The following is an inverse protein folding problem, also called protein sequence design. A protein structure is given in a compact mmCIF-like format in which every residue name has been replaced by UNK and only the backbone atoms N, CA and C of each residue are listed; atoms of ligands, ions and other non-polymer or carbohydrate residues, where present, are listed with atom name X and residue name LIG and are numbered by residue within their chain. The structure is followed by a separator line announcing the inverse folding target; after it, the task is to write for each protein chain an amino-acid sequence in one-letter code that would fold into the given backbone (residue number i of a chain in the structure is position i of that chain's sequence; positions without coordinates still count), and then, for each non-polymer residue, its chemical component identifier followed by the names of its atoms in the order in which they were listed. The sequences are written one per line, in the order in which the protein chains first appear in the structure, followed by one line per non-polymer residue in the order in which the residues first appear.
data_IF_600097899841
#
_entry.id   IF_600097899841
#
_cell.length_a   1.000
_cell.length_b   1.000
_cell.length_c   1.000
_cell.angle_alpha   90.00
_cell.angle_beta   90.00
_cell.angle_gamma   90.00
#
_symmetry.space_group_name_H-M   'P 1'
#
loop_
_entity.id
_entity.type
_entity.pdbx_description
1 polymer ?
#
# COMPACT_ATOMS: atom_id res chain seq x y z
N UNK A 1 28.04 -7.64 -17.11
CA UNK A 1 27.79 -6.91 -16.32
C UNK A 1 27.49 -7.60 -14.88
N UNK A 2 29.05 -7.30 -14.00
CA UNK A 2 28.60 -8.03 -13.30
C UNK A 2 27.67 -7.20 -11.53
N UNK A 3 27.36 -8.07 -11.39
CA UNK A 3 26.44 -8.17 -9.93
C UNK A 3 27.74 -8.50 -8.95
N UNK A 4 27.79 -7.47 -7.37
CA UNK A 4 28.82 -8.12 -6.62
C UNK A 4 28.14 -8.23 -4.82
N UNK A 5 28.16 -8.94 -4.38
CA UNK A 5 28.04 -9.30 -2.93
C UNK A 5 28.41 -8.32 -1.88
N UNK A 6 27.47 -7.23 -1.96
CA UNK A 6 27.84 -6.12 -0.85
C UNK A 6 26.72 -6.81 0.96
N UNK A 7 27.32 -6.39 1.82
CA UNK A 7 26.70 -6.33 3.10
C UNK A 7 25.61 -5.36 2.98
N UNK A 8 24.57 -5.87 4.13
CA UNK A 8 23.66 -4.33 3.65
C UNK A 8 24.10 -3.08 3.86
N UNK A 9 24.70 -3.05 5.45
CA UNK A 9 25.38 -2.04 5.83
C UNK A 9 26.76 -1.14 5.16
N UNK A 10 26.89 -1.68 3.89
CA UNK A 10 27.86 -1.31 2.91
C UNK A 10 26.77 -0.30 1.87
N UNK A 11 25.49 -0.85 1.95
CA UNK A 11 24.60 -0.09 1.04
C UNK A 11 23.79 0.96 1.96
N UNK A 12 23.54 0.73 3.10
CA UNK A 12 22.70 1.35 3.65
C UNK A 12 23.05 1.88 5.17
N UNK A 13 22.67 3.25 5.23
CA UNK A 13 23.40 4.04 6.55
C UNK A 13 21.59 4.13 7.35
N UNK A 14 21.60 3.42 9.02
CA UNK A 14 20.63 3.89 9.21
C UNK A 14 20.76 5.22 9.93
N UNK A 15 20.26 6.45 9.92
CA UNK A 15 20.03 7.89 10.43
C UNK A 15 19.07 7.52 11.40
N UNK A 16 19.61 8.42 13.01
CA UNK A 16 19.31 8.68 13.86
C UNK A 16 18.99 9.63 14.51
N UNK A 17 18.97 10.77 13.84
CA UNK A 17 19.11 12.27 14.12
C UNK A 17 17.43 12.26 14.07
N UNK A 18 17.29 13.00 15.76
CA UNK A 18 15.75 13.62 15.86
C UNK A 18 15.62 14.52 15.77
N UNK A 19 14.32 15.41 15.38
CA UNK A 19 13.76 16.48 15.48
C UNK A 19 12.38 16.42 15.77
N UNK A 20 11.68 17.86 15.86
CA UNK A 20 10.43 17.77 15.93
C UNK A 20 9.44 17.86 14.63
N UNK A 21 8.37 17.41 14.52
CA UNK A 21 7.55 17.47 13.38
C UNK A 21 7.44 19.63 13.63
N UNK A 22 7.05 19.67 12.20
CA UNK A 22 6.17 21.32 12.26
C UNK A 22 5.34 20.93 10.93
N UNK A 23 5.01 22.37 10.51
CA UNK A 23 3.61 22.01 9.45
C UNK A 23 4.49 22.39 8.12
N UNK A 24 5.60 22.02 8.43
CA UNK A 24 6.08 22.04 6.38
C UNK A 24 7.13 21.41 6.71
N UNK A 25 7.17 20.43 7.88
CA UNK A 25 7.91 18.90 8.03
C UNK A 25 7.45 18.23 8.83
N UNK A 26 6.48 17.64 7.96
CA UNK A 26 5.43 16.65 9.00
C UNK A 26 5.82 15.22 9.94
N UNK A 27 5.02 14.48 9.93
CA UNK A 27 5.28 13.58 10.97
C UNK A 27 4.68 12.39 9.72
N UNK A 28 5.54 10.76 9.77
CA UNK A 28 5.12 9.99 9.39
C UNK A 28 5.46 8.96 10.29
N UNK A 29 4.05 8.05 10.60
CA UNK A 29 3.64 6.85 11.33
C UNK A 29 3.30 5.54 10.53
N UNK A 30 2.99 4.95 11.35
CA UNK A 30 2.78 3.66 10.43
C UNK A 30 1.18 3.43 9.91
N UNK A 31 0.64 4.33 11.14
CA UNK A 31 -0.57 4.42 10.76
C UNK A 31 -1.27 5.40 9.44
N UNK A 32 -0.08 6.21 8.64
CA UNK A 32 0.00 7.20 7.50
C UNK A 32 0.47 6.21 6.29
N UNK A 33 0.57 5.24 6.74
CA UNK A 33 1.22 4.49 5.29
C UNK A 33 0.16 3.11 4.82
N UNK A 34 0.15 3.02 3.80
CA UNK A 34 -1.02 1.87 3.22
C UNK A 34 0.07 0.63 2.92
N UNK A 35 0.10 -0.14 3.95
CA UNK A 35 0.40 -1.40 3.96
C UNK A 35 0.66 -2.05 2.35
N UNK A 36 2.09 -2.58 2.11
CA UNK A 36 2.47 -3.31 0.99
C UNK A 36 2.29 -1.96 -0.26
N UNK A 37 1.43 -1.12 -0.28
CA UNK A 37 1.73 -0.31 -1.09
C UNK A 37 2.31 0.89 -1.48
N UNK A 38 3.48 0.91 -0.28
CA UNK A 38 4.41 1.62 -0.43
C UNK A 38 3.71 3.49 -0.15
N UNK A 39 2.71 3.79 -0.03
CA UNK A 39 2.40 5.33 0.15
C UNK A 39 1.23 5.56 1.03
N UNK A 40 1.35 7.05 1.21
CA UNK A 40 0.80 7.51 2.31
C UNK A 40 -0.99 7.65 2.21
N UNK A 41 -1.44 7.45 2.93
CA UNK A 41 -3.14 7.21 2.87
C UNK A 41 -4.11 8.40 3.86
N UNK A 42 -2.62 9.68 3.43
CA UNK A 42 -3.40 10.82 3.90
C UNK A 42 -2.57 11.90 3.68
N UNK A 43 -2.77 13.27 3.79
CA UNK A 43 -2.12 14.36 3.19
C UNK A 43 -1.33 14.48 4.80
N UNK A 44 -0.13 13.71 5.26
CA UNK A 44 0.39 13.95 6.27
C UNK A 44 0.53 15.72 7.08
N UNK A 45 0.80 16.62 5.66
CA UNK A 45 1.34 17.93 6.21
C UNK A 45 -0.16 18.50 6.85
N UNK A 46 -1.29 18.39 6.31
CA UNK A 46 -2.40 18.68 7.64
C UNK A 46 -2.83 17.82 9.03
N UNK A 47 -1.22 17.02 9.36
CA UNK A 47 -1.10 16.82 10.98
C UNK A 47 -0.72 18.19 11.95
N UNK A 48 -1.65 18.44 12.53
CA UNK A 48 -1.44 20.06 13.60
C UNK A 48 -0.34 19.59 14.85
N UNK A 49 -0.21 17.88 14.70
CA UNK A 49 -0.13 17.70 16.18
C UNK A 49 1.58 17.17 15.97
N UNK A 50 2.40 18.41 16.62
CA UNK A 50 4.01 17.70 16.93
C UNK A 50 3.83 16.49 17.35
N UNK A 51 5.05 15.67 16.32
CA UNK A 51 5.65 14.56 17.27
C UNK A 51 7.20 14.24 17.08
N UNK A 52 7.66 13.98 17.70
CA UNK A 52 9.06 13.61 17.95
C UNK A 52 9.88 12.70 17.02
N UNK A 53 10.67 12.74 15.85
CA UNK A 53 10.85 11.47 15.37
C UNK A 53 12.49 11.49 14.72
N UNK A 54 12.86 10.73 13.87
CA UNK A 54 13.94 10.22 13.31
C UNK A 54 13.82 11.11 11.64
N UNK A 55 15.15 12.31 11.74
CA UNK A 55 14.71 13.55 10.20
C UNK A 55 15.21 12.38 8.98
N UNK A 56 14.56 12.57 8.30
CA UNK A 56 14.32 12.48 6.83
C UNK A 56 13.99 13.20 5.70
N UNK A 57 14.39 13.44 4.19
CA UNK A 57 14.74 14.83 4.28
C UNK A 57 14.45 14.27 1.99
N UNK A 58 14.10 13.36 1.78
CA UNK A 58 13.81 12.49 0.61
C UNK A 58 14.52 11.92 -0.06
N UNK A 59 15.82 12.07 0.45
CA UNK A 59 17.25 11.36 0.13
C UNK A 59 17.31 9.93 0.80
N UNK A 60 16.31 9.62 1.66
CA UNK A 60 16.08 7.97 2.27
C UNK A 60 14.93 7.13 1.92
N UNK A 61 14.79 6.45 2.08
CA UNK A 61 13.65 4.96 2.46
C UNK A 61 13.86 4.46 3.95
N UNK A 62 12.09 4.67 3.97
CA UNK A 62 11.74 4.18 5.24
C UNK A 62 11.36 2.79 5.52
N UNK A 63 11.60 2.42 6.69
CA UNK A 63 11.50 0.48 6.86
C UNK A 63 11.13 0.67 8.06
N UNK A 64 9.41 0.02 8.33
CA UNK A 64 8.81 -0.03 9.17
C UNK A 64 9.37 -1.53 10.43
N UNK A 65 10.24 -1.38 11.22
CA UNK A 65 10.85 -2.60 11.88
C UNK A 65 9.97 -3.71 12.95
N UNK A 66 8.71 -2.93 13.06
CA UNK A 66 8.13 -3.59 14.16
C UNK A 66 7.05 -4.03 12.96
N UNK A 67 6.79 -5.34 13.57
CA UNK A 67 6.34 -6.52 12.43
C UNK A 67 6.41 -6.45 11.37
N UNK A 68 7.79 -6.87 10.56
CA UNK A 68 8.35 -6.93 9.40
C UNK A 68 7.11 -7.23 8.74
N UNK A 69 6.34 -8.51 8.53
CA UNK A 69 5.56 -9.04 7.54
C UNK A 69 4.50 -8.44 7.34
N UNK A 70 3.93 -7.05 8.10
CA UNK A 70 3.18 -6.15 7.73
C UNK A 70 3.74 -5.25 6.23
N UNK A 71 4.84 -4.97 6.17
CA UNK A 71 5.35 -4.43 4.95
C UNK A 71 4.91 -3.03 4.72
N UNK A 72 5.55 -2.40 6.31
CA UNK A 72 5.12 -0.61 6.37
C UNK A 72 6.68 -0.01 5.79
N UNK A 73 6.89 0.07 4.17
CA UNK A 73 7.60 0.90 3.95
C UNK A 73 6.85 2.14 3.40
N UNK A 74 8.27 2.86 2.97
CA UNK A 74 8.00 3.82 2.03
C UNK A 74 9.07 4.63 1.39
N UNK A 75 8.99 5.31 0.43
CA UNK A 75 9.52 5.92 -0.59
C UNK A 75 9.56 7.21 -0.40
N UNK A 76 9.25 8.00 0.31
CA UNK A 76 9.26 9.36 0.19
C UNK A 76 10.37 10.32 -0.39
N UNK A 77 9.35 11.35 -1.22
CA UNK A 77 9.69 12.64 -2.01
C UNK A 77 9.67 13.67 -1.68
N UNK A 78 9.87 13.87 -0.28
CA UNK A 78 9.38 14.87 1.04
C UNK A 78 10.40 14.81 1.86
N UNK A 79 10.52 16.16 3.02
CA UNK A 79 11.09 15.66 4.41
C UNK A 79 10.12 16.08 5.27
N UNK A 80 10.60 15.48 6.45
CA UNK A 80 9.99 15.29 7.41
C UNK A 80 10.23 14.30 8.73
N UNK A 81 10.03 13.62 9.94
CA UNK A 81 10.23 13.00 10.82
C UNK A 81 9.62 11.51 10.64
N UNK A 82 10.55 10.50 10.59
CA UNK A 82 9.88 9.08 10.88
C UNK A 82 9.37 8.93 12.38
N UNK A 83 8.44 8.77 12.80
CA UNK A 83 7.74 8.56 14.56
C UNK A 83 7.74 6.97 14.47
N UNK A 84 8.05 6.43 15.59
CA UNK A 84 8.00 5.12 16.15
C UNK A 84 8.93 3.90 15.50
N UNK A 85 8.99 2.96 15.30
CA UNK A 85 9.59 1.69 15.05
C UNK A 85 9.89 2.13 13.25
N UNK A 86 10.75 3.32 13.18
CA UNK A 86 11.27 3.35 11.50
C UNK A 86 12.94 3.24 11.61
N UNK A 87 13.23 2.27 10.54
CA UNK A 87 14.51 2.39 9.87
C UNK A 87 14.46 3.42 8.91
N UNK A 88 15.43 4.68 9.02
CA UNK A 88 15.43 5.47 8.04
C UNK A 88 16.84 5.47 7.31
N UNK A 89 16.94 4.93 6.22
CA UNK A 89 17.93 4.07 5.74
C UNK A 89 18.43 5.18 4.79
N UNK A 90 19.64 6.03 4.65
CA UNK A 90 20.02 6.19 3.81
C UNK A 90 20.99 5.81 2.62
N UNK A 91 20.68 5.78 1.31
CA UNK A 91 21.69 4.67 0.26
C UNK A 91 22.85 5.34 0.74
N UNK A 92 23.63 4.29 0.75
CA UNK A 92 25.51 4.24 0.00
C UNK A 92 25.87 3.69 -1.60
N UNK A 93 26.60 4.97 -2.07
CA UNK A 93 26.93 4.08 -3.08
C UNK A 93 25.82 2.89 -4.14
N UNK A 94 24.99 3.08 -3.55
CA UNK A 94 23.42 2.68 -4.75
C UNK A 94 22.15 3.87 -4.86
N UNK A 95 21.75 3.19 -5.88
CA UNK A 95 20.54 4.18 -6.45
C UNK A 95 19.29 3.97 -4.95
N UNK A 96 18.61 5.16 -4.97
CA UNK A 96 17.94 5.40 -3.55
C UNK A 96 16.08 4.10 -4.06
N UNK A 97 15.89 4.20 -5.71
CA UNK A 97 15.32 3.46 -6.07
C UNK A 97 14.93 2.37 -5.76
N UNK A 98 16.44 1.72 -6.48
CA UNK A 98 17.04 0.24 -6.25
C UNK A 98 17.50 -0.34 -4.80
N UNK A 99 17.31 0.47 -3.50
CA UNK A 99 17.17 0.24 -2.23
C UNK A 99 16.07 -0.23 -2.11
N UNK A 100 15.02 1.13 -2.38
CA UNK A 100 13.77 0.24 -2.06
C UNK A 100 13.12 -0.95 -2.82
N UNK A 101 13.32 -1.25 -3.48
CA UNK A 101 13.38 -2.36 -4.37
C UNK A 101 14.12 -3.81 -3.78
N UNK A 102 15.25 -3.76 -3.16
CA UNK A 102 16.06 -4.78 -2.37
C UNK A 102 15.23 -4.82 -1.33
N UNK A 103 14.75 -4.09 -0.13
CA UNK A 103 14.01 -4.42 1.23
C UNK A 103 12.41 -4.52 0.74
N UNK A 104 12.43 -4.85 -0.52
CA UNK A 104 11.09 -5.27 -0.76
C UNK A 104 11.29 -7.08 -1.34
N UNK A 105 12.61 -7.57 -1.38
CA UNK A 105 12.92 -8.76 -1.76
C UNK A 105 12.57 -10.08 -0.71
N UNK A 106 11.80 -10.98 -1.42
CA UNK A 106 12.38 -12.60 -0.42
C UNK A 106 12.97 -12.37 0.42
N UNK A 107 14.30 -12.36 -0.15
CA UNK A 107 15.61 -12.46 1.11
C UNK A 107 15.58 -11.73 2.15
N UNK A 108 15.15 -10.02 1.89
CA UNK A 108 15.67 -9.27 3.06
C UNK A 108 14.07 -9.35 4.19
N UNK A 109 13.04 -10.04 3.37
CA UNK A 109 11.64 -10.09 4.16
C UNK A 109 12.25 -11.22 5.10
N UNK A 110 12.86 -12.46 5.07
CA UNK A 110 12.82 -13.44 5.55
C UNK A 110 13.90 -13.18 6.67
N UNK A 111 14.94 -12.44 6.00
CA UNK A 111 15.95 -11.76 7.35
C UNK A 111 15.36 -10.58 8.01
N UNK A 112 14.75 -9.67 8.08
CA UNK A 112 13.75 -8.93 8.85
C UNK A 112 12.83 -10.00 9.76
N UNK A 113 11.87 -11.04 8.85
CA UNK A 113 11.34 -11.95 9.90
C UNK A 113 11.70 -13.13 10.42
N UNK A 114 12.95 -12.67 10.95
CA UNK A 114 13.81 -14.40 11.48
C UNK A 114 13.26 -13.80 12.89
N UNK A 115 12.86 -13.15 13.32
CA UNK A 115 12.42 -13.47 15.25
C UNK A 115 10.59 -13.47 15.05
N UNK A 116 10.59 -13.67 14.24
CA UNK A 116 8.72 -13.76 13.97
C UNK A 116 8.71 -14.68 15.33
N UNK A 117 7.26 -14.64 15.88
CA UNK A 117 6.99 -15.88 17.20
C UNK A 117 6.54 -15.24 18.16
N UNK A 118 6.46 -14.07 18.12
CA UNK A 118 6.53 -12.70 19.43
C UNK A 118 5.15 -12.32 19.51
N UNK A 119 4.52 -11.35 20.27
CA UNK A 119 3.24 -10.63 19.59
C UNK A 119 3.90 -9.16 19.01
N UNK A 120 4.82 -9.17 19.45
CA UNK A 120 5.54 -7.49 18.57
C UNK A 120 7.22 -7.82 17.79
N UNK A 121 7.16 -8.79 17.28
CA UNK A 121 8.77 -8.87 16.82
C UNK A 121 9.08 -7.99 16.06
N UNK A 122 10.33 -7.71 15.83
CA UNK A 122 11.42 -6.52 15.37
C UNK A 122 12.53 -6.66 15.04
N UNK A 123 12.75 -6.60 13.46
CA UNK A 123 13.73 -6.59 12.87
C UNK A 123 15.00 -6.48 13.65
N UNK A 124 16.17 -7.02 13.50
CA UNK A 124 17.14 -7.00 14.50
C UNK A 124 17.86 -6.24 13.15
N UNK A 125 18.73 -5.03 13.53
CA UNK A 125 19.50 -4.22 12.69
C UNK A 125 21.24 -5.26 12.51
N UNK A 126 21.70 -5.78 13.51
CA UNK A 126 22.72 -6.25 13.35
C UNK A 126 22.68 -7.95 12.40
N UNK A 127 21.46 -8.13 12.26
CA UNK A 127 21.28 -9.33 11.22
C UNK A 127 21.36 -9.04 10.19
N UNK A 128 20.71 -7.78 9.45
CA UNK A 128 20.32 -7.40 8.47
C UNK A 128 21.08 -6.75 8.04
N UNK A 129 22.60 -6.03 8.66
CA UNK A 129 22.99 -5.15 8.62
C UNK A 129 24.23 -5.94 7.81
N UNK A 130 24.66 -6.93 8.31
CA UNK A 130 25.77 -8.29 7.79
C UNK A 130 25.33 -8.80 7.23
N UNK A 131 24.15 -9.35 6.58
CA UNK A 131 23.69 -9.76 5.22
C UNK A 131 23.99 -9.46 3.99
N UNK A 132 25.03 -10.21 3.05
CA UNK A 132 25.08 -9.87 2.02
C UNK A 132 23.66 -9.71 0.76
N UNK A 133 23.72 -8.83 -0.12
CA UNK A 133 22.85 -8.83 -0.97
C UNK A 133 23.41 -8.54 -2.24
N UNK A 134 23.01 -9.51 -3.42
CA UNK A 134 23.45 -9.31 -5.18
C UNK A 134 23.19 -7.95 -5.25
N UNK A 135 24.10 -7.15 -5.59
CA UNK A 135 23.91 -5.41 -6.07
C UNK A 135 24.63 -5.36 -7.51
N UNK A 136 23.83 -4.86 -8.37
CA UNK A 136 24.57 -4.14 -9.47
C UNK A 136 25.75 -3.38 -9.29
N UNK A 137 27.03 -4.04 -10.11
CA UNK A 137 28.16 -2.16 -9.91
C UNK A 137 27.41 -1.10 -10.43
N UNK A 138 26.93 -1.37 -11.59
CA UNK A 138 26.51 -0.10 -12.52
C UNK A 138 25.55 0.45 -12.20
N UNK A 139 25.55 1.78 -11.85
CA UNK A 139 23.99 2.61 -11.08
C UNK A 139 23.22 2.75 -12.33
N UNK A 140 23.84 2.78 -13.94
CA UNK A 140 22.67 2.64 -14.77
C UNK A 140 21.34 1.49 -14.35
N UNK A 141 21.97 0.60 -14.09
CA UNK A 141 21.06 -0.75 -14.09
C UNK A 141 20.41 -0.91 -12.91
N UNK A 142 21.27 -0.50 -11.80
CA UNK A 142 20.30 0.25 -10.79
C UNK A 142 19.10 0.69 -10.90
N UNK A 143 19.27 2.12 -11.61
CA UNK A 143 18.13 3.01 -11.84
C UNK A 143 17.40 2.63 -13.40
N UNK A 144 17.47 1.59 -13.60
CA UNK A 144 16.48 1.29 -14.82
C UNK A 144 15.72 0.33 -13.65
N UNK A 145 16.30 -0.73 -12.92
CA UNK A 145 15.48 -1.42 -12.01
C UNK A 145 14.70 -0.59 -10.92
N UNK A 146 15.03 0.00 -10.72
CA UNK A 146 14.17 0.98 -9.71
C UNK A 146 13.29 1.80 -10.55
N UNK A 147 13.55 2.45 -11.75
CA UNK A 147 12.23 2.88 -12.89
C UNK A 147 10.98 1.83 -12.93
N UNK A 148 11.78 1.01 -13.04
CA UNK A 148 10.82 -0.48 -14.29
C UNK A 148 9.77 -0.88 -13.19
N UNK A 149 10.16 -0.58 -11.56
CA UNK A 149 9.06 -1.10 -10.41
C UNK A 149 8.12 0.26 -9.91
N UNK A 150 8.57 1.14 -10.18
CA UNK A 150 8.29 2.20 -10.28
C UNK A 150 7.07 3.02 -11.10
N UNK A 151 6.90 2.63 -12.45
CA UNK A 151 6.25 2.25 -13.56
C UNK A 151 5.51 1.54 -13.28
N UNK A 152 5.45 0.18 -12.83
CA UNK A 152 4.71 -1.12 -12.51
C UNK A 152 3.71 -0.06 -11.08
N UNK A 153 4.18 0.26 -9.67
CA UNK A 153 3.03 1.03 -9.09
C UNK A 153 2.68 1.94 -9.36
N UNK A 154 3.08 2.76 -10.55
CA UNK A 154 1.92 3.50 -10.49
C UNK A 154 1.24 3.20 -11.99
N UNK A 155 1.25 2.11 -12.38
CA UNK A 155 0.21 1.72 -13.48
C UNK A 155 -1.08 0.85 -12.57
N UNK A 156 -0.44 0.39 -11.01
CA UNK A 156 -1.03 -0.66 -10.44
C UNK A 156 -2.13 0.63 -9.51
N UNK A 157 -1.31 2.13 -8.97
CA UNK A 157 -1.96 2.67 -8.43
C UNK A 157 -3.29 3.57 -9.51
N UNK A 158 -2.80 3.71 -10.73
CA UNK A 158 -3.89 4.09 -11.96
C UNK A 158 -5.05 3.48 -12.04
N UNK A 159 -4.76 2.11 -12.13
CA UNK A 159 -6.10 1.17 -12.06
C UNK A 159 -6.96 0.85 -10.77
N UNK A 160 -6.21 1.16 -9.79
CA UNK A 160 -6.99 1.24 -8.47
C UNK A 160 -7.95 2.19 -8.34
N UNK A 161 -7.69 3.02 -9.03
CA UNK A 161 -7.94 4.67 -8.66
C UNK A 161 -9.46 4.64 -9.77
N UNK A 162 -9.28 3.86 -11.17
CA UNK A 162 -10.07 3.68 -11.92
C UNK A 162 -11.20 2.76 -11.52
N UNK A 163 -10.79 1.71 -10.97
CA UNK A 163 -11.57 0.66 -10.56
C UNK A 163 -12.56 1.20 -9.10
N UNK A 164 -12.24 2.41 -8.18
CA UNK A 164 -12.53 2.36 -7.56
C UNK A 164 -13.65 3.57 -7.73
N UNK A 165 -13.14 4.34 -8.75
CA UNK A 165 -14.17 5.69 -9.56
C UNK A 165 -15.38 4.73 -10.09
N UNK A 166 -15.08 3.46 -10.76
CA UNK A 166 -16.35 2.76 -11.63
C UNK A 166 -17.27 1.61 -10.35
N UNK A 167 -16.52 1.80 -9.36
CA UNK A 167 -16.78 1.12 -8.30
C UNK A 167 -18.28 1.90 -7.58
N UNK A 168 -17.49 2.85 -7.14
CA UNK A 168 -18.51 4.47 -6.72
C UNK A 168 -19.68 4.55 -7.97
N UNK A 169 -19.30 5.18 -8.96
CA UNK A 169 -20.40 5.26 -10.16
C UNK A 169 -21.60 3.98 -10.56
N UNK A 170 -20.85 2.55 -10.43
CA UNK A 170 -21.94 2.23 -10.23
C UNK A 170 -22.96 1.80 -8.91
N UNK A 171 -22.68 1.91 -7.64
CA UNK A 171 -23.48 2.21 -6.54
C UNK A 171 -24.42 3.38 -6.72
N UNK A 172 -23.71 4.58 -7.45
CA UNK A 172 -24.71 5.49 -7.55
C UNK A 172 -25.49 5.66 -8.39
N UNK A 173 -25.41 5.06 -9.71
CA UNK A 173 -26.42 4.57 -10.62
C UNK A 173 -27.23 3.78 -10.18
N UNK A 174 -27.02 2.67 -9.37
CA UNK A 174 -27.84 2.00 -9.14
C UNK A 174 -29.30 2.79 -7.93
N UNK A 175 -28.16 3.20 -7.02
CA UNK A 175 -29.33 4.46 -6.22
C UNK A 175 -30.34 5.12 -6.90
N UNK A 176 -29.74 5.71 -7.96
CA UNK A 176 -30.42 6.97 -8.59
C UNK A 176 -31.89 6.00 -9.83
N UNK A 177 -30.99 4.60 -10.29
CA UNK A 177 -31.59 4.00 -11.22
C UNK A 177 -33.03 3.28 -10.77
N UNK A 178 -33.46 3.26 -9.16
CA UNK A 178 -34.28 2.64 -8.55
C UNK A 178 -35.12 3.87 -7.70
N UNK A 179 -36.27 4.12 -7.33
CA UNK A 179 -37.10 4.75 -6.54
C UNK A 179 -36.19 4.92 -5.40
N UNK A 180 -36.59 6.53 -4.55
CA UNK A 180 -36.40 6.19 -3.39
C UNK A 180 -37.69 5.69 -2.55
N UNK A 181 -37.12 5.76 -1.25
CA UNK A 181 -38.39 4.77 -0.37
C UNK A 181 -39.65 6.43 -0.14
N UNK A 182 -41.00 6.17 -0.75
CA UNK A 182 -41.61 6.94 -0.74
C UNK A 182 -42.30 7.62 -2.15
N UNK A 183 -40.93 7.22 -3.01
CA UNK A 183 -41.34 7.94 -4.74
C UNK A 183 -41.84 6.69 -5.38
N UNK A 184 -41.94 6.77 -6.91
CA UNK A 184 -42.44 6.00 -7.17
C UNK A 184 -41.46 6.13 -8.82
N UNK A 185 -41.10 7.69 -9.00
CA UNK A 185 -40.03 7.69 -10.06
C UNK A 185 -38.86 7.83 -9.73
N UNK A 186 -37.46 7.19 -10.40
CA UNK A 186 -35.97 7.16 -10.58
C UNK A 186 -35.56 8.50 -11.35
N UNK A 187 -34.61 8.89 -9.73
CA UNK A 187 -33.91 10.05 -10.68
C UNK A 187 -33.09 10.20 -11.70
N UNK A 188 -32.85 8.43 -12.18
CA UNK A 188 -31.92 8.65 -13.50
C UNK A 188 -33.08 7.63 -14.27
N UNK A 189 -33.30 7.15 -15.66
CA UNK A 189 -33.56 6.39 -16.48
C UNK A 189 -33.10 6.65 -17.87
N UNK A 190 -33.62 4.98 -18.44
CA UNK A 190 -33.68 5.26 -20.03
C UNK A 190 -34.95 6.24 -20.62
N UNK A 191 -34.51 6.85 -21.53
CA UNK A 191 -35.88 8.37 -22.29
C UNK A 191 -36.60 7.85 -22.28
N UNK A 192 -36.65 6.45 -22.92
CA UNK A 192 -38.05 5.92 -23.47
C UNK A 192 -39.28 5.03 -22.04
N UNK A 193 -38.57 5.19 -21.18
CA UNK A 193 -39.73 5.22 -19.91
C UNK A 193 -39.65 6.23 -19.43
N UNK A 194 -41.15 6.23 -19.83
CA UNK A 194 -41.96 8.05 -18.41
C UNK A 194 -42.81 7.30 -17.66
N UNK A 195 -43.04 6.37 -17.38
CA UNK A 195 -44.21 6.27 -16.34
C UNK A 195 -43.91 5.97 -15.26
N UNK A 196 -44.80 6.25 -13.89
CA UNK A 196 -44.24 5.58 -12.57
C UNK A 196 -44.33 4.48 -12.46
N UNK A 197 -43.72 3.87 -11.82
CA UNK A 197 -43.46 2.39 -11.01
C UNK A 197 -44.08 2.21 -10.56
N UNK A 198 -45.09 1.00 -9.96
CA UNK A 198 -45.48 0.39 -9.51
C UNK A 198 -45.21 -0.22 -8.09
N UNK A 199 -45.42 -0.58 -6.98
CA UNK A 199 -45.12 -1.39 -5.86
C UNK A 199 -46.25 -2.54 -6.14
N UNK A 200 -44.99 -3.65 -5.93
CA UNK A 200 -45.48 -5.38 -6.50
C UNK A 200 -45.07 -6.14 -4.85
N UNK A 201 -45.81 -7.08 -4.13
CA UNK A 201 -45.37 -7.69 -2.98
C UNK A 201 -44.22 -8.92 -4.43
N UNK A 202 -43.14 -8.80 -3.52
CA UNK A 202 -41.85 -10.01 -4.27
C UNK A 202 -42.67 -11.27 -4.27
N UNK A 203 -43.80 -12.04 -3.88
CA UNK A 203 -44.37 -12.75 -4.23
C UNK A 203 -45.03 -12.73 -5.08
N UNK A 204 -45.61 -11.49 -5.99
CA UNK A 204 -46.14 -11.36 -7.24
C UNK A 204 -45.46 -11.34 -8.18
N UNK A 205 -44.34 -11.17 -8.55
CA UNK A 205 -43.06 -11.31 -9.48
C UNK A 205 -41.63 -12.15 -9.84
N UNK A 206 -41.92 -13.17 -8.33
CA UNK A 206 -40.93 -13.87 -7.93
C UNK A 206 -41.47 -15.13 -7.48
N UNK A 207 -41.26 -16.69 -7.70
CA UNK A 207 -41.41 -17.49 -7.16
C UNK A 207 -40.44 -18.31 -6.49
N UNK A 208 -40.42 -18.43 -4.72
CA UNK A 208 -39.27 -19.46 -4.63
C UNK A 208 -39.60 -20.70 -5.02
N UNK A 209 -38.62 -21.28 -5.56
CA UNK A 209 -38.44 -22.52 -5.66
C UNK A 209 -36.97 -23.08 -5.08
N UNK A 210 -37.27 -24.09 -4.33
CA UNK A 210 -36.08 -24.97 -3.28
C UNK A 210 -36.29 -26.60 -3.81
N UNK A 211 -35.48 -26.79 -4.26
CA UNK A 211 -35.57 -28.21 -4.86
C UNK A 211 -34.49 -28.91 -3.87
N UNK A 212 -34.48 -29.79 -3.25
CA UNK A 212 -33.78 -30.80 -2.78
C UNK A 212 -33.60 -32.30 -3.39
N UNK A 213 -32.31 -32.27 -4.03
CA UNK A 213 -32.13 -33.11 -4.81
C UNK A 213 -31.20 -34.24 -3.87
N UNK A 214 -31.50 -35.52 -3.27
CA UNK A 214 -30.36 -36.21 -2.85
C UNK A 214 -29.14 -36.68 -3.80
N UNK A 215 -27.84 -36.18 -3.68
CA UNK A 215 -26.86 -36.77 -4.55
C UNK A 215 -26.82 -37.62 -5.17
N UNK A 216 -27.14 -38.23 -6.66
CA UNK A 216 -27.25 -39.62 -6.79
C UNK A 216 -25.67 -39.75 -8.05
N UNK A 217 -25.25 -40.70 -7.92
CA UNK A 217 -24.25 -41.01 -9.22
C UNK A 217 -24.62 -40.86 -10.71
N UNK A 218 -25.77 -40.46 -11.08
CA UNK A 218 -26.29 -40.15 -12.00
C UNK A 218 -26.61 -39.01 -12.46
N UNK A 219 -26.16 -37.65 -11.40
CA UNK A 219 -26.28 -36.65 -11.94
C UNK A 219 -24.51 -35.40 -11.69
N UNK A 220 -24.28 -35.59 -12.55
CA UNK A 220 -22.22 -34.68 -13.01
C UNK A 220 -22.60 -33.57 -12.25
#
# INVERSE_FOLDING_TARGET
DAWEQRKFSEIALRESTVQESSRDFPSVEYEDVIVEAGRLNKDVNQKEVVKKGIVFDGSQVLYGKLRPYLHNWLNPDFSGVAVGDWWVLKPIKVDKSFLYRLIQTQQFDDIANQSAGSKMPRADWNLVSNLEFAVPVAGDEQSKIGGYFSSLDTLITLHQRKYDALKTMKKTLLSKMFPKDGEDVPEIRFKEFTDAWEQRKFSEIALRESTVQESSRDFP
#
